data_IF_163080886780
#
_entry.id   IF_163080886780
#
_cell.length_a   1.000
_cell.length_b   1.000
_cell.length_c   1.000
_cell.angle_alpha   90.00
_cell.angle_beta   90.00
_cell.angle_gamma   90.00
#
_symmetry.space_group_name_H-M   'P 1'
#
loop_
_entity.id
_entity.type
_entity.pdbx_description
1 polymer ?
#
# COMPACT_ATOMS: atom_id res chain seq x y z
N UNK A 1 -10.51 -14.20 -7.92
CA UNK A 1 -8.89 -13.99 -7.54
C UNK A 1 -8.10 -13.04 -8.15
N UNK A 2 -7.70 -12.57 -7.25
CA UNK A 2 -6.29 -11.03 -7.31
C UNK A 2 -5.34 -12.54 -7.20
N UNK A 3 -4.26 -12.32 -8.68
CA UNK A 3 -3.07 -12.89 -9.17
C UNK A 3 -2.19 -12.00 -8.59
N UNK A 4 -2.08 -10.61 -8.79
CA UNK A 4 -0.93 -9.99 -9.10
C UNK A 4 -0.47 -9.37 -7.76
N UNK A 5 0.52 -9.57 -7.50
CA UNK A 5 1.32 -9.19 -6.44
C UNK A 5 0.57 -7.33 -5.92
N UNK A 6 0.20 -7.46 -4.87
CA UNK A 6 -1.00 -6.01 -4.61
C UNK A 6 -0.27 -5.92 -3.31
N UNK A 7 0.29 -3.94 -3.29
CA UNK A 7 0.37 -3.16 -2.09
C UNK A 7 -0.90 -2.75 -1.87
N UNK A 8 -0.47 -3.03 -0.35
CA UNK A 8 -1.84 -1.91 0.33
C UNK A 8 -1.10 -0.36 0.90
N UNK A 9 -1.28 0.62 0.77
CA UNK A 9 -0.62 1.63 1.43
C UNK A 9 -1.99 2.38 2.18
N UNK A 10 -1.53 2.40 3.52
CA UNK A 10 -2.86 3.13 4.25
C UNK A 10 -2.44 4.36 5.02
N UNK A 11 -3.07 5.21 5.69
CA UNK A 11 -2.63 6.10 6.60
C UNK A 11 -2.63 5.68 7.77
N UNK A 12 -1.56 5.93 8.82
CA UNK A 12 -1.89 5.37 10.20
C UNK A 12 -2.37 6.35 11.11
N UNK A 13 -3.34 7.03 10.84
CA UNK A 13 -4.42 8.27 11.29
C UNK A 13 -5.48 8.26 10.78
N UNK A 14 -6.01 7.06 9.77
CA UNK A 14 -7.12 6.09 9.54
C UNK A 14 -7.66 4.56 9.94
N UNK A 15 -7.76 4.53 11.42
CA UNK A 15 -8.18 3.06 12.04
C UNK A 15 -8.93 2.45 11.54
N UNK A 16 -9.85 2.85 11.00
CA UNK A 16 -11.19 2.39 10.39
C UNK A 16 -10.50 1.78 8.70
N UNK A 17 -10.25 2.64 7.95
CA UNK A 17 -9.25 2.07 6.99
C UNK A 17 -7.96 1.11 6.76
N UNK A 18 -7.66 1.32 7.86
CA UNK A 18 -6.03 0.27 8.68
C UNK A 18 -7.20 -0.98 8.61
N UNK A 19 -8.33 -1.25 9.57
CA UNK A 19 -9.04 -2.55 10.32
C UNK A 19 -9.71 -3.30 8.51
N UNK A 20 -10.14 -2.84 7.41
CA UNK A 20 -10.51 -2.45 6.25
C UNK A 20 -9.17 -2.88 5.43
N UNK A 21 -7.97 -2.65 5.36
CA UNK A 21 -7.53 -3.26 4.93
C UNK A 21 -6.54 -4.60 5.25
N UNK A 22 -6.65 -4.97 6.19
CA UNK A 22 -5.85 -5.65 7.16
C UNK A 22 -6.96 -6.80 6.56
N UNK A 23 -7.82 -6.65 6.48
CA UNK A 23 -9.21 -7.16 6.13
C UNK A 23 -9.28 -8.05 4.91
N UNK A 24 -9.03 -6.90 4.55
CA UNK A 24 -8.44 -7.40 2.60
C UNK A 24 -7.16 -8.20 2.57
N UNK A 25 -6.46 -7.84 2.86
CA UNK A 25 -4.93 -8.86 3.33
C UNK A 25 -4.92 -9.95 3.67
N UNK A 26 -5.90 -10.13 4.50
CA UNK A 26 -6.02 -11.79 4.76
C UNK A 26 -6.89 -12.22 3.81
N UNK A 27 -7.40 -11.45 3.17
CA UNK A 27 -8.59 -12.09 1.93
C UNK A 27 -7.74 -12.65 0.47
N UNK A 28 -6.57 -11.95 0.53
CA UNK A 28 -5.64 -11.74 -0.63
C UNK A 28 -4.80 -13.27 -0.46
N UNK A 29 -5.46 -13.83 -1.65
CA UNK A 29 -4.32 -15.31 -1.84
C UNK A 29 -3.23 -14.85 -3.07
N UNK A 30 -2.85 -13.82 -3.33
CA UNK A 30 -1.55 -13.42 -3.84
C UNK A 30 -0.71 -13.44 -2.68
N UNK A 31 1.05 -12.54 -3.41
CA UNK A 31 1.73 -12.03 -2.28
C UNK A 31 1.24 -10.60 -2.39
N UNK A 32 1.37 -9.87 -0.89
CA UNK A 32 0.47 -8.95 -0.84
C UNK A 32 1.73 -7.87 0.52
N UNK A 33 1.37 -6.96 0.74
CA UNK A 33 2.04 -6.19 1.53
C UNK A 33 1.07 -5.17 2.44
N UNK A 34 1.22 -4.97 3.32
CA UNK A 34 0.39 -3.84 3.91
C UNK A 34 1.24 -2.81 4.73
N UNK A 35 1.82 -1.54 4.21
CA UNK A 35 2.57 -0.63 4.62
C UNK A 35 1.44 0.89 4.94
N UNK A 36 2.03 0.87 6.10
CA UNK A 36 1.32 2.29 6.97
C UNK A 36 2.08 3.21 7.14
N UNK A 37 1.35 4.02 6.77
CA UNK A 37 2.13 5.60 6.67
C UNK A 37 1.66 6.25 7.71
N UNK A 38 3.25 6.57 8.60
CA UNK A 38 2.76 7.62 10.39
C UNK A 38 2.01 8.90 10.00
N UNK A 39 1.11 9.29 10.77
CA UNK A 39 0.92 10.59 10.85
C UNK A 39 -0.32 10.84 9.23
N UNK A 40 -0.28 10.33 8.59
CA UNK A 40 -1.01 10.49 7.57
C UNK A 40 -2.45 10.16 7.99
N UNK A 41 -3.70 10.75 7.22
CA UNK A 41 -4.77 10.45 6.80
C UNK A 41 -4.96 9.82 5.63
N UNK A 42 -6.73 9.79 5.45
CA UNK A 42 -6.72 9.35 3.90
C UNK A 42 -6.76 9.80 2.44
N UNK A 43 -6.58 11.06 2.44
CA UNK A 43 -5.96 11.51 1.29
C UNK A 43 -4.42 11.69 1.39
N UNK A 44 -3.85 11.47 2.27
CA UNK A 44 -2.29 11.50 2.41
C UNK A 44 -2.11 13.18 2.02
N UNK A 45 -2.80 14.37 2.74
CA UNK A 45 -2.83 15.37 2.27
C UNK A 45 -1.15 15.84 2.98
N UNK A 46 -0.78 15.60 4.30
CA UNK A 46 -0.11 15.99 5.36
C UNK A 46 1.52 15.77 4.04
N UNK A 47 2.62 17.01 4.59
CA UNK A 47 3.67 16.80 4.03
C UNK A 47 4.40 15.96 4.16
N UNK A 48 4.74 16.26 2.75
CA UNK A 48 5.32 14.40 3.10
C UNK A 48 5.15 12.85 2.66
N UNK A 49 3.58 13.01 3.01
CA UNK A 49 2.55 11.71 3.35
C UNK A 49 2.80 10.97 1.53
N UNK A 50 2.57 11.95 0.61
CA UNK A 50 2.38 11.53 -0.56
C UNK A 50 3.92 11.31 -1.18
N UNK A 51 4.66 11.46 -1.14
CA UNK A 51 6.12 11.04 -1.04
C UNK A 51 6.51 9.75 -0.59
N UNK A 52 6.15 9.68 0.45
CA UNK A 52 6.51 8.19 0.70
C UNK A 52 5.45 7.17 0.03
N UNK A 53 4.57 7.37 -0.12
CA UNK A 53 3.25 7.09 -1.08
C UNK A 53 4.12 6.15 -2.85
N UNK A 54 4.60 7.36 -3.32
CA UNK A 54 5.67 7.25 -4.19
C UNK A 54 6.40 6.39 -4.37
N UNK A 55 6.94 6.59 -3.18
CA UNK A 55 8.39 5.66 -2.68
C UNK A 55 8.02 4.30 -2.75
N UNK A 56 7.10 3.82 -1.95
CA UNK A 56 6.59 2.33 -1.70
C UNK A 56 6.26 1.92 -2.81
N UNK A 57 5.58 2.66 -3.90
CA UNK A 57 4.57 2.11 -4.96
C UNK A 57 5.80 1.83 -6.44
N UNK A 58 7.00 2.95 -6.55
CA UNK A 58 8.01 2.83 -6.92
C UNK A 58 8.74 1.58 -6.76
N UNK A 59 8.98 1.48 -5.49
CA UNK A 59 9.78 0.26 -4.78
C UNK A 59 9.42 -1.15 -5.46
N UNK A 60 7.66 -0.71 -5.20
CA UNK A 60 6.86 -2.59 -5.77
C UNK A 60 7.55 -2.65 -7.19
N UNK A 61 6.54 -1.40 -7.77
CA UNK A 61 7.02 -1.82 -9.16
C UNK A 61 8.29 -2.34 -10.03
N UNK A 62 9.33 -1.78 -9.23
CA UNK A 62 10.52 -2.08 -9.52
C UNK A 62 10.61 -3.69 -9.15
N UNK A 63 10.08 -4.21 -8.34
CA UNK A 63 10.43 -5.21 -7.69
C UNK A 63 9.48 -6.50 -8.00
N UNK A 64 8.17 -6.24 -8.74
CA UNK A 64 7.51 -7.14 -8.75
C UNK A 64 6.82 -6.76 -10.87
N UNK A 65 7.46 -5.56 -11.50
CA UNK A 65 7.48 -5.71 -12.57
C UNK A 65 8.72 -5.80 -13.81
N UNK A 66 8.39 -7.27 -14.28
CA UNK A 66 9.72 -7.42 -14.97
C UNK A 66 10.17 -6.11 -15.90
N UNK A 67 11.64 -5.89 -16.15
CA UNK A 67 11.95 -5.01 -16.81
C UNK A 67 11.17 -5.45 -18.45
N UNK A 68 10.88 -4.00 -18.98
CA UNK A 68 10.11 -4.14 -20.27
C UNK A 68 10.56 -4.86 -21.45
N UNK A 69 10.28 -6.00 -21.36
CA UNK A 69 10.78 -6.66 -22.68
C UNK A 69 10.79 -6.47 -24.21
#
# INVERSE_FOLDING_TARGET
DVTAPTLLVVGGSDPQVLDLNRSAQRSLTCENHLSVVPGATHLFEEPGALSVVAELARDWFRDHLPPGG
#
